data_IF_962472382070
#
_entry.id   IF_962472382070
#
_cell.length_a   1.000
_cell.length_b   1.000
_cell.length_c   1.000
_cell.angle_alpha   90.00
_cell.angle_beta   90.00
_cell.angle_gamma   90.00
#
_symmetry.space_group_name_H-M   'P 1'
#
loop_
_entity.id
_entity.type
_entity.pdbx_description
1 polymer ?
#
# COMPACT_ATOMS: atom_id res chain seq x y z
N UNK A 1 7.11 28.69 -38.75
CA UNK A 1 7.38 27.70 -38.79
C UNK A 1 8.74 27.02 -37.79
N UNK A 2 9.92 28.07 -37.68
CA UNK A 2 10.71 27.48 -36.91
C UNK A 2 10.47 27.81 -35.29
N UNK A 3 10.06 28.38 -34.93
CA UNK A 3 9.24 28.89 -33.41
C UNK A 3 8.38 27.94 -32.99
N UNK A 4 7.27 27.50 -34.27
CA UNK A 4 6.45 26.30 -33.10
C UNK A 4 6.66 25.19 -33.32
N UNK A 5 7.94 24.50 -34.18
CA UNK A 5 8.66 23.54 -34.23
C UNK A 5 9.56 23.19 -32.91
N UNK A 6 10.09 24.42 -32.41
CA UNK A 6 11.02 24.54 -31.06
C UNK A 6 9.89 24.32 -29.69
N UNK A 7 8.92 24.99 -29.69
CA UNK A 7 7.87 25.25 -28.54
C UNK A 7 7.36 23.41 -28.58
N UNK A 8 6.67 22.70 -29.58
CA UNK A 8 6.97 21.39 -29.56
C UNK A 8 7.51 20.22 -29.24
N UNK A 9 8.99 21.19 -29.63
CA UNK A 9 9.83 19.91 -29.24
C UNK A 9 10.27 19.96 -27.50
N UNK A 10 10.37 21.37 -26.78
CA UNK A 10 10.20 21.67 -25.83
C UNK A 10 9.37 21.11 -24.76
N UNK A 11 7.73 20.98 -25.34
CA UNK A 11 6.89 20.19 -24.99
C UNK A 11 7.16 19.13 -24.18
N UNK A 12 8.04 18.25 -25.45
CA UNK A 12 7.64 16.82 -25.58
C UNK A 12 9.33 16.77 -24.22
N UNK A 13 9.98 17.31 -24.58
CA UNK A 13 11.12 17.50 -23.09
C UNK A 13 11.03 17.28 -21.98
N UNK A 14 9.50 18.56 -21.79
CA UNK A 14 9.23 18.47 -20.66
C UNK A 14 8.44 17.72 -19.89
N UNK A 15 7.39 16.49 -20.92
CA UNK A 15 6.80 15.31 -20.79
C UNK A 15 7.44 14.24 -20.37
N UNK A 16 9.10 14.19 -20.59
CA UNK A 16 9.35 12.96 -20.62
C UNK A 16 10.27 12.71 -18.89
N UNK A 17 10.13 14.01 -18.14
CA UNK A 17 10.77 14.06 -17.08
C UNK A 17 9.35 13.55 -16.09
N UNK A 18 7.43 13.77 -16.51
CA UNK A 18 6.87 13.33 -15.36
C UNK A 18 6.89 11.83 -15.41
N UNK A 19 7.63 11.09 -15.19
CA UNK A 19 7.90 9.68 -15.07
C UNK A 19 7.40 9.48 -13.72
N UNK A 20 6.32 8.87 -13.47
CA UNK A 20 6.08 7.85 -11.62
C UNK A 20 7.14 7.79 -11.48
N UNK A 21 8.36 7.93 -10.41
CA UNK A 21 9.18 7.02 -9.91
C UNK A 21 8.80 6.18 -9.21
N UNK A 22 9.57 4.79 -9.49
CA UNK A 22 9.21 3.18 -9.33
C UNK A 22 9.32 3.41 -8.10
N UNK A 23 8.16 2.47 -7.62
CA UNK A 23 8.30 1.22 -6.12
C UNK A 23 8.95 0.45 -6.22
N UNK A 24 10.29 0.03 -5.40
CA UNK A 24 11.00 -1.20 -5.53
C UNK A 24 9.96 -2.11 -4.74
N UNK A 25 9.37 -3.31 -5.06
CA UNK A 25 8.48 -4.15 -4.27
C UNK A 25 9.14 -5.67 -4.01
N UNK A 26 9.27 -6.07 -2.98
CA UNK A 26 9.21 -7.32 -2.45
C UNK A 26 8.57 -8.32 -1.44
N UNK A 27 8.43 -9.07 -2.24
CA UNK A 27 7.69 -10.11 -1.58
C UNK A 27 8.19 -10.86 -0.35
N UNK A 28 7.37 -10.11 1.07
CA UNK A 28 8.45 -10.64 2.25
C UNK A 28 7.32 -11.33 3.29
N UNK A 29 6.27 -12.14 2.72
CA UNK A 29 5.37 -13.15 3.11
C UNK A 29 6.30 -14.64 4.06
N UNK A 30 7.09 -14.40 3.40
CA UNK A 30 8.12 -15.73 4.29
C UNK A 30 8.25 -15.25 5.33
N UNK A 31 8.53 -14.06 6.24
CA UNK A 31 8.76 -13.56 6.92
C UNK A 31 7.52 -13.50 8.20
N UNK A 32 6.56 -13.91 7.95
CA UNK A 32 4.75 -14.18 8.78
C UNK A 32 4.17 -15.52 8.33
N UNK A 33 3.71 -15.85 9.84
CA UNK A 33 2.72 -16.75 10.06
C UNK A 33 1.35 -16.64 9.22
N UNK A 34 1.84 -16.77 8.09
CA UNK A 34 -0.05 -16.37 7.33
C UNK A 34 -0.53 -17.37 6.39
N UNK A 35 -2.24 -18.32 6.93
CA UNK A 35 -2.72 -19.22 5.70
C UNK A 35 -2.89 -18.66 4.78
N UNK A 36 -2.74 -19.71 3.91
CA UNK A 36 -2.97 -18.97 2.53
C UNK A 36 -3.88 -18.61 1.67
N UNK A 37 -3.65 -17.84 0.95
CA UNK A 37 -4.17 -16.77 0.14
C UNK A 37 -3.83 -15.55 1.01
N UNK A 38 -2.59 -15.18 1.38
CA UNK A 38 -2.57 -13.85 2.31
C UNK A 38 -0.75 -13.86 1.79
N UNK A 39 -0.76 -12.35 1.23
CA UNK A 39 0.80 -12.01 0.66
C UNK A 39 1.13 -10.83 1.57
N UNK A 40 2.51 -10.76 1.97
CA UNK A 40 3.06 -9.25 2.40
C UNK A 40 4.05 -8.90 1.28
N UNK A 41 3.77 -7.58 0.84
CA UNK A 41 4.60 -6.84 0.27
C UNK A 41 5.18 -6.12 0.66
N UNK A 42 6.80 -5.39 0.79
CA UNK A 42 7.64 -4.53 1.07
C UNK A 42 7.91 -3.34 -0.22
N UNK A 43 6.91 -2.48 0.46
CA UNK A 43 7.64 -1.50 -1.10
C UNK A 43 8.24 -0.29 -0.57
N UNK A 44 9.80 0.10 -1.25
CA UNK A 44 10.72 1.11 -0.79
C UNK A 44 10.58 2.05 -1.92
N UNK A 45 11.16 3.26 -1.54
CA UNK A 45 11.42 3.76 -3.30
C UNK A 45 12.72 5.07 -2.21
N UNK A 46 13.33 5.92 -2.63
CA UNK A 46 14.60 6.37 -2.33
C UNK A 46 13.99 7.75 -2.37
N UNK A 47 13.66 8.10 -3.83
CA UNK A 47 13.41 9.67 -3.58
C UNK A 47 11.87 10.07 -4.39
N UNK A 48 10.86 10.66 -4.36
CA UNK A 48 10.47 11.17 -2.41
C UNK A 48 10.80 9.76 -2.02
N UNK A 49 11.16 9.69 -0.35
CA UNK A 49 11.28 8.67 0.54
C UNK A 49 10.10 8.23 0.61
N UNK A 50 10.12 6.36 0.98
CA UNK A 50 8.67 5.37 0.98
C UNK A 50 9.34 4.51 1.15
N UNK A 51 8.39 4.65 2.52
CA UNK A 51 8.45 2.70 2.73
C UNK A 51 6.65 2.52 3.36
N UNK A 52 6.59 1.65 2.53
CA UNK A 52 5.29 0.80 2.59
C UNK A 52 4.86 -0.84 2.56
N UNK A 53 3.80 -1.01 3.19
CA UNK A 53 3.36 -2.28 2.87
C UNK A 53 2.16 -2.35 2.25
N UNK A 54 2.34 -3.58 1.60
CA UNK A 54 0.95 -4.12 1.12
C UNK A 54 0.97 -5.67 1.47
N UNK A 55 -0.48 -5.67 1.83
CA UNK A 55 -1.29 -7.26 1.46
C UNK A 55 -2.10 -7.55 0.65
N UNK A 56 -1.99 -8.09 0.15
CA UNK A 56 -2.71 -9.48 -1.08
C UNK A 56 -3.90 -10.13 -0.26
N UNK A 57 -5.31 -10.22 -0.22
CA UNK A 57 -6.05 -11.44 0.34
C UNK A 57 -6.43 -11.82 -1.20
N UNK A 58 -6.73 -13.34 -1.47
CA UNK A 58 -7.32 -14.04 -1.83
C UNK A 58 -8.60 -14.01 -1.36
N UNK A 59 -10.25 -13.35 -1.64
CA UNK A 59 -10.88 -13.21 -1.35
C UNK A 59 -12.29 -14.19 -2.07
N UNK A 60 -11.32 -15.22 -3.27
CA UNK A 60 -12.11 -16.28 -3.52
C UNK A 60 -11.55 -17.25 -3.15
N UNK A 61 -10.88 -17.47 -1.79
CA UNK A 61 -10.99 -18.81 -0.81
C UNK A 61 -11.61 -17.94 0.77
N UNK A 62 -12.94 -18.67 0.50
CA UNK A 62 -14.26 -18.50 1.03
C UNK A 62 -13.72 -18.78 2.83
N UNK A 63 -12.47 -18.88 3.12
CA UNK A 63 -11.75 -19.17 4.76
C UNK A 63 -10.99 -17.66 5.24
N UNK A 64 -11.07 -16.86 4.08
CA UNK A 64 -10.82 -15.30 4.39
C UNK A 64 -11.86 -14.65 4.30
N UNK A 65 -11.47 -13.09 5.04
CA UNK A 65 -12.18 -11.94 5.11
C UNK A 65 -12.30 -10.69 5.44
N UNK A 66 -12.22 -9.32 4.71
CA UNK A 66 -12.18 -8.42 5.36
C UNK A 66 -13.14 -7.92 5.95
N UNK A 67 -13.16 -7.70 7.34
CA UNK A 67 -14.55 -6.82 8.13
C UNK A 67 -14.01 -5.67 8.89
N UNK A 68 -14.66 -4.81 8.73
CA UNK A 68 -14.62 -3.68 9.73
C UNK A 68 -14.79 -4.01 10.96
N UNK A 69 -13.86 -3.43 11.72
CA UNK A 69 -13.98 -3.56 13.63
C UNK A 69 -14.23 -2.06 13.60
N UNK A 70 -15.21 -1.83 15.10
CA UNK A 70 -15.20 -0.95 16.01
C UNK A 70 -14.47 -1.28 17.08
N UNK A 71 -14.20 -0.16 17.67
CA UNK A 71 -13.31 -0.32 19.17
C UNK A 71 -14.32 0.20 19.73
N UNK A 72 -14.71 -0.16 21.10
CA UNK A 72 -15.40 0.62 22.35
C UNK A 72 -14.84 1.47 22.77
N UNK A 73 -13.31 1.61 22.83
CA UNK A 73 -11.93 2.27 23.24
C UNK A 73 -11.43 2.41 22.40
N UNK A 74 -10.05 4.06 22.67
CA UNK A 74 -8.98 4.01 21.77
C UNK A 74 -7.74 2.63 22.41
N UNK A 75 -7.65 2.12 21.10
CA UNK A 75 -6.79 1.14 21.36
C UNK A 75 -5.71 0.68 20.68
N UNK A 76 -4.32 0.48 20.87
CA UNK A 76 -3.43 0.54 19.67
C UNK A 76 -3.96 -0.69 18.90
N UNK A 77 -3.15 -0.67 17.41
CA UNK A 77 -3.80 -1.68 16.66
C UNK A 77 -2.91 -3.08 16.61
N UNK A 78 -1.88 -3.51 17.48
CA UNK A 78 -1.44 -5.05 17.17
C UNK A 78 -2.12 -5.56 18.69
N UNK A 79 -2.55 -4.58 19.71
CA UNK A 79 -3.66 -5.06 20.44
C UNK A 79 -4.72 -5.30 20.35
N UNK A 80 -5.23 -4.71 19.28
CA UNK A 80 -6.71 -4.82 19.05
C UNK A 80 -6.85 -5.96 17.89
N UNK A 81 -5.70 -6.19 16.89
CA UNK A 81 -5.34 -7.30 16.28
C UNK A 81 -5.53 -8.69 17.08
N UNK A 82 -4.85 -8.79 17.95
CA UNK A 82 -4.84 -9.58 18.52
C UNK A 82 -6.12 -10.39 19.52
N UNK A 83 -6.67 -9.12 19.92
CA UNK A 83 -7.93 -9.58 21.00
C UNK A 83 -9.38 -9.80 19.88
N UNK A 84 -9.05 -9.02 18.39
CA UNK A 84 -10.05 -9.95 17.45
C UNK A 84 -9.98 -10.93 17.04
N UNK A 85 -8.37 -11.57 17.15
CA UNK A 85 -8.39 -12.56 16.35
C UNK A 85 -8.08 -13.10 14.67
N UNK A 86 -7.83 -11.69 14.30
CA UNK A 86 -7.54 -11.26 13.15
C UNK A 86 -5.90 -11.52 12.51
N UNK A 87 -5.81 -11.88 11.49
CA UNK A 87 -4.46 -12.36 10.86
C UNK A 87 -3.37 -11.07 10.69
N UNK A 88 -4.06 -9.72 10.11
CA UNK A 88 -3.90 -8.50 9.94
C UNK A 88 -4.75 -7.64 10.01
N UNK A 89 -4.52 -6.23 10.18
CA UNK A 89 -5.52 -4.93 10.18
C UNK A 89 -4.82 -4.02 10.16
N UNK A 90 -5.27 -2.87 9.51
CA UNK A 90 -5.29 -1.60 9.34
C UNK A 90 -5.55 -0.56 9.80
N UNK A 91 -5.40 0.88 10.19
CA UNK A 91 -6.16 1.90 11.07
C UNK A 91 -7.09 1.77 10.05
N UNK A 92 -8.44 2.15 10.37
CA UNK A 92 -9.54 2.23 9.71
C UNK A 92 -9.71 4.38 9.35
N UNK A 93 -11.18 4.82 9.34
CA UNK A 93 -11.43 5.86 9.64
C UNK A 93 -10.43 6.49 10.96
N UNK A 94 -10.45 8.04 10.57
CA UNK A 94 -10.35 9.21 11.47
C UNK A 94 -11.26 8.88 12.36
N UNK A 95 -11.21 9.62 14.08
CA UNK A 95 -12.11 9.15 14.63
C UNK A 95 -11.97 10.67 16.21
N UNK A 96 -13.32 11.33 16.20
CA UNK A 96 -12.96 12.56 17.29
C UNK A 96 -12.79 11.54 18.55
N UNK A 97 -11.70 12.47 18.90
CA UNK A 97 -11.51 12.56 20.32
C UNK A 97 -12.02 13.36 21.52
#
# INVERSE_FOLDING_TARGET
>A
MRTLSISILLTILLLSSAAAQPITWQNVTANYSLPAGISVFAGTRAAPALKIWYLDVDLNNTKLAVRPYVAGTSQTLPGFTAAVGAYAAVNGGYFGG
#
